data_IF_860008212898
#
_entry.id   IF_860008212898
#
_cell.length_a   1.000
_cell.length_b   1.000
_cell.length_c   1.000
_cell.angle_alpha   90.00
_cell.angle_beta   90.00
_cell.angle_gamma   90.00
#
_symmetry.space_group_name_H-M   'P 1'
#
loop_
_entity.id
_entity.type
_entity.pdbx_description
1 polymer ?
#
# COMPACT_ATOMS: atom_id res chain seq x y z
N UNK A 1 -11.79 21.42 -11.38
CA UNK A 1 -11.04 22.32 -10.70
C UNK A 1 -9.39 21.68 -11.23
N UNK A 2 -8.40 22.30 -12.05
CA UNK A 2 -6.94 21.73 -12.24
C UNK A 2 -6.79 20.88 -11.27
N UNK A 3 -5.63 20.01 -11.39
CA UNK A 3 -5.15 19.74 -10.39
C UNK A 3 -3.63 20.44 -9.71
N UNK A 4 -4.13 20.04 -8.17
CA UNK A 4 -3.58 20.97 -7.30
C UNK A 4 -1.55 20.67 -7.09
N UNK A 5 -1.65 19.21 -6.94
CA UNK A 5 -0.78 18.17 -6.58
C UNK A 5 -0.22 17.06 -7.28
N UNK A 6 0.78 16.61 -6.97
CA UNK A 6 1.17 15.35 -7.63
C UNK A 6 1.44 14.25 -6.09
N UNK A 7 0.75 13.68 -6.52
CA UNK A 7 0.61 11.80 -6.06
C UNK A 7 1.66 10.88 -6.06
N UNK A 8 2.65 10.44 -5.50
CA UNK A 8 3.28 9.41 -5.64
C UNK A 8 2.89 7.93 -4.73
N UNK A 9 2.15 7.34 -5.42
CA UNK A 9 2.00 6.26 -4.71
C UNK A 9 2.76 5.19 -3.44
N UNK A 10 3.74 5.34 -4.41
CA UNK A 10 5.28 4.22 -3.40
C UNK A 10 6.34 4.01 -4.41
N UNK A 11 6.47 3.15 -5.38
CA UNK A 11 7.15 2.25 -5.98
C UNK A 11 7.63 3.53 -7.13
N UNK A 12 9.04 3.60 -7.35
CA UNK A 12 9.84 3.77 -8.47
C UNK A 12 10.69 3.53 -8.65
N UNK A 13 10.88 2.76 -10.46
CA UNK A 13 11.36 2.29 -10.77
C UNK A 13 13.14 3.03 -11.36
N UNK A 14 13.74 3.35 -9.95
CA UNK A 14 14.94 3.71 -10.28
C UNK A 14 15.48 2.91 -9.35
N UNK A 15 17.36 3.41 -9.26
CA UNK A 15 18.13 2.67 -8.55
C UNK A 15 18.62 3.20 -6.81
N UNK A 16 17.58 3.78 -6.33
CA UNK A 16 18.04 3.80 -5.08
C UNK A 16 17.07 5.00 -4.44
N UNK A 17 16.90 5.63 -3.08
CA UNK A 17 16.29 6.28 -2.39
C UNK A 17 16.33 8.03 -3.18
N UNK A 18 18.16 8.50 -2.68
CA UNK A 18 18.49 9.51 -3.29
C UNK A 18 18.49 9.58 -4.67
N UNK A 19 18.37 8.88 -5.32
CA UNK A 19 18.22 9.11 -7.09
C UNK A 19 16.68 9.34 -7.25
N UNK A 20 15.54 8.33 -6.51
CA UNK A 20 14.42 8.93 -7.05
C UNK A 20 13.74 10.60 -6.39
N UNK A 21 14.05 10.98 -4.92
CA UNK A 21 13.63 12.02 -4.57
C UNK A 21 14.51 13.06 -5.32
N UNK A 22 15.48 13.19 -6.20
CA UNK A 22 16.40 13.97 -6.56
C UNK A 22 15.19 14.06 -8.22
N UNK A 23 15.23 13.24 -8.84
CA UNK A 23 14.60 12.90 -9.93
C UNK A 23 13.46 13.37 -10.12
N UNK A 24 12.42 12.90 -8.60
CA UNK A 24 10.96 13.94 -8.21
C UNK A 24 11.40 15.24 -8.27
N UNK A 25 12.16 15.83 -7.27
CA UNK A 25 12.37 16.86 -6.90
C UNK A 25 12.74 18.20 -8.44
N UNK A 26 13.30 17.56 -9.37
CA UNK A 26 13.89 18.28 -10.66
C UNK A 26 12.97 18.00 -11.65
N UNK A 27 11.99 17.16 -11.64
CA UNK A 27 10.88 17.28 -13.11
C UNK A 27 9.52 17.42 -12.25
N UNK A 28 9.64 17.89 -11.04
CA UNK A 28 7.93 18.15 -10.36
C UNK A 28 8.40 19.40 -9.03
N UNK A 29 9.39 20.45 -9.22
CA UNK A 29 9.70 21.21 -8.50
C UNK A 29 8.74 22.02 -7.50
N UNK A 30 7.05 21.70 -7.92
CA UNK A 30 6.56 22.35 -7.08
C UNK A 30 5.19 21.26 -6.96
N UNK A 31 4.02 21.61 -6.16
CA UNK A 31 2.67 20.42 -6.03
C UNK A 31 3.17 19.02 -5.74
N UNK A 32 4.13 18.42 -4.84
CA UNK A 32 4.87 17.24 -4.21
C UNK A 32 4.55 17.63 -2.93
N UNK A 33 3.24 17.24 -2.40
CA UNK A 33 3.40 17.46 -0.94
C UNK A 33 3.85 16.03 0.14
N UNK A 34 3.92 15.03 -0.45
CA UNK A 34 4.87 13.88 0.01
C UNK A 34 5.72 13.11 -0.92
N UNK A 35 6.81 12.61 -0.17
CA UNK A 35 8.00 11.93 -1.23
C UNK A 35 8.20 10.54 -0.44
N UNK A 36 8.13 9.92 -1.50
CA UNK A 36 8.60 8.49 -1.41
C UNK A 36 10.06 7.97 -1.50
N UNK A 37 10.15 7.34 -1.26
CA UNK A 37 12.06 6.95 -1.34
C UNK A 37 11.91 5.71 -2.71
N UNK A 38 10.73 5.67 -3.22
CA UNK A 38 10.56 4.38 -4.58
C UNK A 38 10.71 3.53 -3.95
N UNK A 39 10.61 2.96 -2.57
CA UNK A 39 11.30 1.48 -2.20
C UNK A 39 11.51 0.71 -3.03
N UNK A 40 12.72 1.49 -3.30
CA UNK A 40 14.10 0.94 -3.86
C UNK A 40 14.32 -0.17 -3.22
N UNK A 41 15.75 -1.34 -3.84
CA UNK A 41 16.37 -2.71 -3.76
C UNK A 41 15.34 -3.91 -3.36
N UNK A 42 15.27 -4.06 -2.17
CA UNK A 42 15.13 -5.69 -1.75
C UNK A 42 13.05 -5.65 -1.71
N UNK A 43 12.77 -3.75 -1.43
CA UNK A 43 11.18 -3.96 -1.25
C UNK A 43 10.75 -3.30 -2.68
N UNK A 44 11.50 -3.40 -4.09
CA UNK A 44 10.83 -3.25 -5.21
C UNK A 44 10.02 -4.12 -5.96
N UNK A 45 9.93 -5.26 -4.87
CA UNK A 45 9.00 -6.23 -5.09
C UNK A 45 7.65 -6.12 -4.00
N UNK A 46 7.31 -5.13 -3.42
CA UNK A 46 6.26 -4.43 -2.70
C UNK A 46 6.53 -5.90 -1.31
N UNK A 47 5.44 -6.95 -0.72
CA UNK A 47 4.97 -7.44 -0.11
C UNK A 47 6.15 -9.24 -0.59
N UNK A 48 6.64 -9.16 -1.33
CA UNK A 48 7.87 -10.36 -2.00
C UNK A 48 8.65 -10.66 -0.91
N UNK A 49 9.25 -9.28 -0.76
CA UNK A 49 10.85 -9.46 0.42
C UNK A 49 10.39 -10.29 1.61
N UNK A 50 9.15 -9.81 2.17
CA UNK A 50 8.99 -10.22 3.49
C UNK A 50 8.46 -11.30 3.77
N UNK A 51 7.53 -12.14 2.50
CA UNK A 51 7.54 -13.71 2.16
C UNK A 51 9.00 -14.68 2.33
N UNK A 52 9.99 -13.93 1.57
CA UNK A 52 11.45 -14.49 1.57
C UNK A 52 11.84 -14.78 2.73
N UNK A 53 11.32 -13.70 4.14
CA UNK A 53 11.84 -13.82 5.23
C UNK A 53 10.68 -14.89 6.17
N UNK A 54 9.60 -14.93 5.57
CA UNK A 54 8.65 -16.10 6.37
C UNK A 54 9.03 -17.80 6.05
N UNK A 55 9.97 -17.58 4.41
CA UNK A 55 10.31 -18.89 3.93
C UNK A 55 11.31 -19.72 5.14
N UNK A 56 12.03 -18.71 5.90
CA UNK A 56 12.83 -18.51 6.69
C UNK A 56 12.67 -19.38 8.19
N UNK A 57 11.84 -18.86 8.57
CA UNK A 57 11.19 -19.06 9.85
C UNK A 57 11.00 -20.41 9.94
N UNK A 58 10.82 -21.38 10.95
CA UNK A 58 10.96 -22.77 11.89
C UNK A 58 9.33 -22.98 11.91
N UNK A 59 8.45 -21.80 12.13
CA UNK A 59 7.21 -22.71 12.05
C UNK A 59 6.33 -22.53 11.06
N UNK A 60 7.02 -22.32 9.92
CA UNK A 60 6.29 -22.73 8.46
C UNK A 60 7.12 -23.77 7.56
N UNK A 61 6.20 -24.10 6.61
CA UNK A 61 6.63 -25.01 5.97
C UNK A 61 6.35 -24.71 4.31
N UNK A 62 6.73 -24.88 3.62
CA UNK A 62 6.45 -24.30 2.16
C UNK A 62 5.28 -25.55 1.96
N UNK A 63 4.05 -25.31 0.86
CA UNK A 63 3.64 -26.47 0.71
C UNK A 63 3.38 -25.81 -1.40
N UNK A 64 3.15 -26.71 -1.82
CA UNK A 64 3.18 -26.65 -3.37
C UNK A 64 1.77 -26.34 -3.61
N UNK A 65 1.45 -25.30 -3.89
CA UNK A 65 0.08 -24.66 -4.27
C UNK A 65 0.55 -25.17 -5.92
N UNK A 66 -1.08 -25.70 -6.64
CA UNK A 66 -1.41 -25.56 -8.14
C UNK A 66 -1.67 -23.97 -8.20
N UNK A 67 -1.52 -23.86 -9.70
CA UNK A 67 -1.31 -22.50 -9.74
C UNK A 67 -2.76 -21.39 -9.53
N UNK A 68 -2.80 -21.10 -8.97
CA UNK A 68 -3.48 -20.25 -7.96
C UNK A 68 -3.69 -19.16 -8.96
N UNK A 69 -3.09 -18.64 -9.97
CA UNK A 69 -2.94 -18.05 -10.49
C UNK A 69 -2.70 -18.07 -12.01
N UNK A 70 -3.20 -18.43 -12.84
CA UNK A 70 -2.25 -18.21 -14.53
C UNK A 70 -2.40 -16.51 -14.02
N UNK A 71 -1.22 -16.38 -14.17
CA UNK A 71 -0.73 -14.57 -14.62
C UNK A 71 0.21 -15.23 -15.87
N UNK A 72 -0.07 -14.14 -16.55
CA UNK A 72 0.86 -14.01 -18.06
C UNK A 72 2.20 -13.49 -17.62
N UNK A 73 2.35 -13.52 -16.33
CA UNK A 73 3.63 -13.25 -16.16
C UNK A 73 4.77 -14.05 -15.62
N UNK A 74 6.10 -13.03 -16.50
CA UNK A 74 7.59 -13.66 -14.96
C UNK A 74 8.00 -13.70 -14.24
N UNK A 75 6.72 -13.17 -13.05
CA UNK A 75 6.71 -12.93 -12.02
C UNK A 75 6.96 -14.58 -10.99
N UNK A 76 8.31 -14.27 -10.52
CA UNK A 76 8.34 -15.84 -9.21
C UNK A 76 6.89 -16.47 -8.91
N UNK A 77 6.61 -17.14 -9.21
CA UNK A 77 5.89 -17.62 -7.78
C UNK A 77 6.23 -18.22 -6.92
N UNK A 78 5.61 -17.79 -5.64
CA UNK A 78 5.64 -18.13 -4.43
C UNK A 78 4.77 -18.94 -4.07
N UNK A 79 5.41 -19.77 -3.16
CA UNK A 79 5.14 -20.97 -2.29
C UNK A 79 4.13 -21.02 -1.21
N UNK A 80 2.72 -21.07 -0.88
CA UNK A 80 2.40 -20.78 0.38
C UNK A 80 2.60 -21.46 1.28
N UNK A 81 2.11 -20.71 2.68
CA UNK A 81 3.13 -21.33 4.03
C UNK A 81 1.79 -21.74 4.95
N UNK A 82 2.30 -22.83 5.35
CA UNK A 82 1.49 -23.96 6.62
C UNK A 82 2.32 -23.59 7.64
N UNK A 83 1.46 -23.29 8.80
CA UNK A 83 1.82 -23.66 10.08
C UNK A 83 2.73 -25.07 9.97
N UNK A 84 3.80 -25.46 10.76
CA UNK A 84 4.25 -27.01 10.81
C UNK A 84 3.17 -27.41 12.24
N UNK A 85 3.69 -29.08 11.79
CA UNK A 85 2.74 -29.63 13.22
C UNK A 85 2.94 -28.94 14.60
N UNK A 86 2.15 -28.67 15.53
CA UNK A 86 2.64 -28.39 17.02
C UNK A 86 2.96 -26.91 17.22
N UNK A 87 3.28 -26.33 15.44
CA UNK A 87 3.01 -24.34 15.61
C UNK A 87 1.64 -23.89 16.01
N UNK A 88 1.94 -22.76 16.84
CA UNK A 88 0.77 -21.56 16.79
C UNK A 88 1.19 -20.57 16.52
N UNK A 89 0.02 -19.91 16.22
CA UNK A 89 -0.11 -18.68 15.25
C UNK A 89 0.45 -17.56 16.73
N UNK A 90 -0.14 -17.68 18.35
CA UNK A 90 0.06 -17.37 19.15
C UNK A 90 1.93 -17.07 19.53
N UNK A 91 2.42 -18.02 19.20
CA UNK A 91 4.02 -18.21 19.39
C UNK A 91 4.60 -17.96 18.73
N UNK A 92 4.63 -17.65 17.57
CA UNK A 92 5.47 -17.05 16.13
C UNK A 92 6.23 -15.92 16.70
N UNK A 93 7.82 -15.74 16.68
CA UNK A 93 8.42 -15.05 16.61
C UNK A 93 8.99 -14.58 15.66
N UNK A 94 8.31 -13.00 15.14
CA UNK A 94 8.45 -12.37 13.93
C UNK A 94 9.51 -11.71 14.06
N UNK A 95 10.22 -12.33 12.69
CA UNK A 95 11.57 -11.44 12.58
C UNK A 95 11.27 -10.02 12.39
N UNK A 96 12.70 -8.98 12.78
CA UNK A 96 12.21 -7.16 12.32
C UNK A 96 12.19 -7.70 10.66
N UNK A 97 10.37 -6.52 10.60
CA UNK A 97 9.65 -6.90 9.09
C UNK A 97 11.04 -5.99 8.03
N UNK A 98 11.59 -5.13 8.96
CA UNK A 98 12.52 -3.85 8.07
C UNK A 98 11.96 -3.14 7.57
N UNK A 99 10.46 -3.04 7.65
CA UNK A 99 9.99 -1.54 7.23
C UNK A 99 10.64 -0.23 7.94
N UNK A 100 10.63 -0.23 8.99
CA UNK A 100 10.57 0.71 9.83
C UNK A 100 12.80 1.23 9.47
N UNK A 101 13.28 0.18 9.48
CA UNK A 101 14.60 -0.22 9.40
C UNK A 101 14.57 1.27 8.14
N UNK A 102 13.91 0.34 6.96
CA UNK A 102 14.74 1.06 5.72
C UNK A 102 14.07 2.61 5.79
N UNK A 103 12.62 2.81 6.35
CA UNK A 103 12.16 4.23 6.14
C UNK A 103 13.27 4.87 7.08
N UNK A 104 13.38 4.82 8.06
CA UNK A 104 14.53 5.51 8.78
C UNK A 104 16.22 6.16 7.84
N UNK A 105 16.67 5.03 7.70
CA UNK A 105 17.64 4.97 6.40
C UNK A 105 17.11 6.15 6.04
N UNK A 106 16.16 6.12 4.43
CA UNK A 106 15.58 6.79 3.39
C UNK A 106 15.29 8.34 4.03
N UNK A 107 14.87 8.62 5.41
CA UNK A 107 14.55 9.54 6.08
C UNK A 107 15.68 10.10 6.33
N UNK A 108 16.72 9.92 6.32
CA UNK A 108 18.06 10.81 6.18
C UNK A 108 18.40 10.90 5.38
N UNK A 109 18.44 10.69 4.33
CA UNK A 109 18.47 11.04 2.35
C UNK A 109 18.23 12.12 2.63
N UNK A 110 16.43 12.00 2.77
CA UNK A 110 15.14 13.07 2.62
C UNK A 110 15.68 14.10 3.70
N UNK A 111 16.00 14.19 4.81
CA UNK A 111 16.43 15.14 5.43
C UNK A 111 17.57 15.80 5.11
N UNK A 112 18.59 15.58 4.48
CA UNK A 112 19.75 15.90 4.30
C UNK A 112 19.52 16.28 3.07
N UNK A 113 18.87 15.98 1.83
CA UNK A 113 18.13 16.85 0.60
C UNK A 113 17.09 18.15 0.78
N UNK A 114 16.58 18.00 2.13
CA UNK A 114 15.86 18.98 2.57
C UNK A 114 16.61 20.11 2.96
N UNK A 115 18.03 19.61 3.59
CA UNK A 115 18.90 20.97 3.85
C UNK A 115 19.58 21.59 2.94
N UNK A 116 20.21 20.54 1.98
CA UNK A 116 20.38 21.07 0.73
C UNK A 116 19.59 21.90 -0.29
N UNK A 117 18.42 21.95 0.32
CA UNK A 117 17.35 22.80 -0.46
C UNK A 117 16.51 22.14 -2.09
N UNK A 118 17.02 20.99 -2.15
CA UNK A 118 16.54 20.17 -2.87
C UNK A 118 15.32 19.58 -2.92
N UNK A 119 14.82 19.14 -1.81
CA UNK A 119 13.13 19.15 -1.33
C UNK A 119 13.11 20.37 -0.56
N UNK A 120 12.12 20.49 -1.35
CA UNK A 120 11.35 21.96 0.24
C UNK A 120 10.70 21.66 1.05
N UNK A 121 11.24 22.70 2.38
CA UNK A 121 11.10 22.04 3.80
C UNK A 121 9.60 21.86 3.90
N UNK A 122 8.18 22.20 3.19
CA UNK A 122 6.57 21.58 3.39
C UNK A 122 6.61 20.47 2.87
N UNK A 123 7.34 19.46 2.51
CA UNK A 123 7.15 18.39 1.78
C UNK A 123 7.31 17.44 3.29
N UNK A 124 6.82 16.30 3.20
CA UNK A 124 6.73 15.36 3.94
C UNK A 124 7.07 14.35 3.26
N UNK A 125 8.38 13.35 4.32
CA UNK A 125 8.76 11.36 3.79
C UNK A 125 7.19 10.95 4.01
N UNK A 126 7.24 9.92 3.18
CA UNK A 126 5.72 9.36 2.97
C UNK A 126 6.68 7.58 3.39
N UNK A 127 6.19 7.34 4.30
CA UNK A 127 6.06 5.98 4.22
C UNK A 127 4.81 4.87 3.80
N UNK A 128 5.00 4.07 3.02
CA UNK A 128 4.05 3.33 2.45
C UNK A 128 4.25 1.65 3.17
N UNK A 129 3.15 1.42 3.89
CA UNK A 129 2.90 -0.08 4.61
C UNK A 129 2.08 -0.90 3.84
N UNK A 130 2.30 -2.02 3.24
CA UNK A 130 0.92 -3.31 2.97
C UNK A 130 0.31 -3.36 4.28
N UNK A 131 -1.00 -3.52 3.50
CA UNK A 131 -2.10 -4.09 5.35
C UNK A 131 -1.84 -5.32 5.50
N UNK A 132 -1.95 -5.38 6.87
CA UNK A 132 -1.49 -6.95 7.11
C UNK A 132 -2.39 -8.11 6.49
N UNK A 133 -3.40 -8.14 5.67
CA UNK A 133 -4.36 -9.06 5.14
C UNK A 133 -3.22 -8.84 3.48
N UNK A 134 -3.03 -7.79 2.72
CA UNK A 134 -2.30 -8.09 2.07
C UNK A 134 -1.14 -9.04 1.84
N UNK A 135 -0.16 -9.12 3.17
CA UNK A 135 1.12 -9.55 3.62
C UNK A 135 0.54 -11.27 3.23
N UNK A 136 -0.44 -11.30 3.93
CA UNK A 136 -1.01 -12.62 4.40
C UNK A 136 -1.46 -13.65 3.56
N UNK A 137 -3.05 -12.77 2.54
CA UNK A 137 -3.53 -13.21 1.78
C UNK A 137 -2.83 -14.12 0.67
N UNK A 138 -3.02 -14.90 0.35
CA UNK A 138 -2.39 -15.38 -0.94
C UNK A 138 -0.57 -16.26 -0.35
N UNK A 139 -0.52 -15.70 1.23
CA UNK A 139 0.84 -16.37 1.25
C UNK A 139 0.87 -17.67 2.34
N UNK A 140 -0.26 -17.48 2.94
CA UNK A 140 -0.35 -18.24 4.01
C UNK A 140 -1.49 -19.33 3.45
N UNK A 141 -1.61 -20.49 4.16
CA UNK A 141 -2.95 -21.43 3.30
C UNK A 141 -4.31 -20.75 4.16
N UNK A 142 -5.06 -21.05 3.53
CA UNK A 142 -6.73 -20.62 3.78
C UNK A 142 -6.99 -21.17 5.44
N UNK A 143 -6.45 -22.47 5.82
CA UNK A 143 -6.93 -22.83 6.60
C UNK A 143 -6.14 -21.87 7.98
N UNK A 144 -5.08 -21.95 8.22
CA UNK A 144 -4.18 -21.13 9.37
C UNK A 144 -3.96 -19.65 8.97
N UNK A 145 -4.77 -19.09 7.91
CA UNK A 145 -4.58 -17.66 7.54
C UNK A 145 -5.53 -17.05 8.60
N UNK A 146 -6.21 -16.83 9.20
CA UNK A 146 -7.44 -15.94 10.10
C UNK A 146 -6.27 -15.86 11.51
N UNK A 147 -5.42 -17.00 11.74
CA UNK A 147 -4.64 -16.92 12.71
C UNK A 147 -3.28 -16.31 12.92
N UNK A 148 -2.65 -16.37 11.55
CA UNK A 148 -0.97 -15.77 11.30
C UNK A 148 -1.69 -14.45 10.77
N UNK A 149 -3.01 -14.23 10.21
CA UNK A 149 -3.18 -12.92 9.60
C UNK A 149 -2.90 -12.12 11.35
N UNK A 150 -3.75 -12.28 12.57
CA UNK A 150 -4.11 -11.73 13.46
C UNK A 150 -2.60 -11.27 14.04
N UNK A 151 -1.91 -12.33 14.40
CA UNK A 151 -0.65 -12.40 15.03
C UNK A 151 0.58 -11.07 14.19
N UNK A 152 0.26 -11.96 12.76
CA UNK A 152 1.60 -10.74 11.75
C UNK A 152 0.83 -9.22 11.81
N UNK A 153 -0.10 -8.85 12.17
CA UNK A 153 -0.76 -7.68 11.51
C UNK A 153 -0.46 -6.95 13.71
N UNK A 154 0.14 -7.85 14.84
CA UNK A 154 0.86 -7.02 15.71
C UNK A 154 2.13 -6.58 15.64
N UNK A 155 2.79 -8.09 14.99
CA UNK A 155 4.16 -7.62 14.54
C UNK A 155 3.85 -6.51 13.04
N UNK A 156 2.88 -6.15 12.24
CA UNK A 156 3.41 -5.04 11.38
C UNK A 156 3.31 -3.70 12.10
N UNK A 157 2.35 -3.57 13.22
CA UNK A 157 2.04 -2.56 13.77
C UNK A 157 3.01 -2.05 14.88
N UNK A 158 3.86 -3.20 15.29
CA UNK A 158 4.81 -2.81 15.84
C UNK A 158 5.78 -2.36 15.11
N UNK A 159 6.56 -2.80 14.31
CA UNK A 159 7.01 -1.83 13.43
C UNK A 159 6.67 -0.79 12.51
N UNK A 160 5.60 -0.29 12.66
CA UNK A 160 4.89 1.28 12.38
C UNK A 160 5.67 1.83 13.53
N UNK A 161 5.19 1.16 14.99
CA UNK A 161 5.31 2.09 16.18
C UNK A 161 6.75 2.43 16.44
N UNK A 162 8.13 1.45 15.92
CA UNK A 162 9.48 1.61 16.05
C UNK A 162 9.49 2.86 14.82
N UNK A 163 8.80 2.98 13.84
CA UNK A 163 8.81 4.05 12.72
C UNK A 163 8.49 5.34 13.43
N UNK A 164 7.40 5.60 13.72
CA UNK A 164 6.90 6.35 14.64
C UNK A 164 7.23 6.65 15.52
N UNK A 165 8.20 6.46 16.23
CA UNK A 165 9.19 6.44 17.86
C UNK A 165 10.14 7.16 17.46
N UNK A 166 10.64 6.97 16.26
CA UNK A 166 11.99 7.27 15.45
C UNK A 166 11.91 8.13 14.82
N UNK A 167 11.11 8.63 14.05
CA UNK A 167 11.24 10.10 13.06
C UNK A 167 10.00 10.97 13.63
N UNK A 168 10.10 12.41 13.29
CA UNK A 168 9.51 13.91 13.93
C UNK A 168 8.61 13.54 12.74
N UNK A 169 7.13 13.62 13.68
CA UNK A 169 5.95 13.38 13.28
C UNK A 169 5.32 14.57 12.47
N UNK A 170 6.02 15.80 12.47
CA UNK A 170 5.91 16.62 11.64
C UNK A 170 6.63 16.98 9.96
N UNK A 171 7.38 15.55 9.90
CA UNK A 171 8.00 15.38 8.78
C UNK A 171 7.62 14.19 7.92
N UNK A 172 6.95 13.28 8.33
CA UNK A 172 6.43 12.01 7.94
C UNK A 172 5.01 12.33 7.76
N UNK A 173 4.50 11.04 6.99
CA UNK A 173 3.22 10.61 6.50
C UNK A 173 3.06 9.33 6.43
N UNK A 174 1.90 8.67 6.86
CA UNK A 174 1.75 7.24 6.86
C UNK A 174 0.87 7.36 5.34
N UNK A 175 0.95 5.73 4.51
CA UNK A 175 0.12 5.20 3.53
C UNK A 175 -0.12 3.96 3.55
N UNK A 176 -0.92 3.23 3.72
CA UNK A 176 -1.75 2.53 3.58
C UNK A 176 -2.09 1.65 2.49
N UNK A 177 -1.43 0.46 1.83
CA UNK A 177 -1.67 0.21 0.60
C UNK A 177 -2.72 -0.92 0.68
N UNK A 178 -3.86 -0.74 0.26
CA UNK A 178 -5.02 -1.14 0.00
C UNK A 178 -5.19 -2.20 -1.33
N UNK A 179 -4.42 -3.21 -1.48
CA UNK A 179 -4.47 -4.06 -2.87
C UNK A 179 -5.17 -5.36 -3.16
N UNK A 180 -5.00 -6.11 -1.66
CA UNK A 180 -5.49 -7.53 -2.16
C UNK A 180 -7.05 -7.38 -1.41
N UNK A 181 -6.98 -6.39 -0.78
CA UNK A 181 -8.87 -5.63 -0.37
C UNK A 181 -9.54 -6.15 -1.70
N UNK A 182 -8.72 -5.25 -2.17
CA UNK A 182 -9.82 -5.28 -3.61
C UNK A 182 -9.93 -6.83 -4.69
N UNK A 183 -9.25 -7.54 -4.63
CA UNK A 183 -9.19 -8.85 -5.25
C UNK A 183 -10.39 -9.53 -4.29
N UNK A 184 -10.06 -9.39 -2.98
CA UNK A 184 -11.00 -10.03 -2.13
C UNK A 184 -12.57 -9.72 -2.32
N UNK A 185 -12.59 -8.11 -2.33
CA UNK A 185 -14.25 -7.61 -2.60
C UNK A 185 -14.95 -8.19 -4.18
N UNK A 186 -14.19 -8.03 -5.15
CA UNK A 186 -14.67 -8.22 -6.26
C UNK A 186 -14.26 -9.51 -6.39
N UNK A 187 -14.11 -10.65 -5.64
CA UNK A 187 -13.75 -12.57 -6.02
C UNK A 187 -12.63 -12.86 -6.80
N UNK A 188 -11.93 -11.44 -7.35
CA UNK A 188 -10.70 -12.21 -8.25
C UNK A 188 -9.81 -13.26 -7.85
N UNK A 189 -9.72 -14.12 -6.68
CA UNK A 189 -8.86 -14.86 -6.20
C UNK A 189 -9.60 -15.99 -5.60
N UNK A 190 -10.81 -16.04 -6.28
CA UNK A 190 -11.56 -17.31 -6.10
C UNK A 190 -12.31 -17.45 -4.77
N UNK A 191 -12.06 -16.64 -3.95
CA UNK A 191 -12.57 -16.23 -2.69
C UNK A 191 -13.01 -14.83 -2.33
N UNK A 192 -14.33 -14.71 -2.07
CA UNK A 192 -15.22 -13.23 -2.44
C UNK A 192 -15.03 -12.91 -0.32
N UNK A 193 -14.75 -12.02 -0.19
CA UNK A 193 -15.00 -11.13 1.35
C UNK A 193 -15.80 -9.95 1.21
N UNK A 194 -16.59 -8.92 2.17
CA UNK A 194 -17.71 -8.16 2.18
C UNK A 194 -16.83 -7.25 3.01
N UNK A 195 -17.14 -5.57 2.65
CA UNK A 195 -16.49 -4.53 3.38
C UNK A 195 -16.82 -4.93 5.28
N UNK A 196 -17.62 -5.74 5.79
CA UNK A 196 -17.42 -5.74 7.05
C UNK A 196 -16.63 -6.57 7.21
N UNK A 197 -15.85 -7.61 6.56
CA UNK A 197 -14.40 -8.57 7.14
C UNK A 197 -13.57 -7.47 6.83
N UNK A 198 -13.26 -6.68 5.78
CA UNK A 198 -12.12 -5.81 5.59
C UNK A 198 -11.94 -4.62 6.31
N UNK A 199 -12.87 -4.27 6.27
CA UNK A 199 -12.67 -2.93 6.82
C UNK A 199 -12.26 -2.42 8.45
N UNK A 200 -12.62 -3.43 9.30
CA UNK A 200 -12.02 -3.95 10.89
C UNK A 200 -10.53 -3.60 10.78
N UNK A 201 -9.93 -4.58 10.17
CA UNK A 201 -8.35 -4.32 9.47
C UNK A 201 -8.16 -2.88 9.20
N UNK A 202 -8.23 -2.60 8.27
CA UNK A 202 -7.87 -1.77 7.77
C UNK A 202 -8.85 -0.08 8.49
N UNK A 203 -9.40 -0.05 9.34
CA UNK A 203 -9.78 1.13 10.48
C UNK A 203 -8.34 0.70 12.03
N UNK A 204 -8.53 -0.36 12.18
CA UNK A 204 -7.08 -0.60 13.48
C UNK A 204 -5.95 0.06 12.73
N UNK A 205 -5.62 -0.43 11.41
CA UNK A 205 -4.50 0.23 10.60
C UNK A 205 -4.17 1.69 10.33
N UNK A 206 -5.22 2.43 10.50
CA UNK A 206 -5.57 4.06 9.93
C UNK A 206 -5.39 4.54 11.79
N UNK A 207 -5.96 3.81 12.50
CA UNK A 207 -5.78 4.49 14.02
C UNK A 207 -4.46 4.30 14.43
N UNK A 208 -3.61 3.47 14.20
CA UNK A 208 -2.22 3.34 14.91
C UNK A 208 -1.57 4.37 14.20
N UNK A 209 -2.06 5.03 13.62
CA UNK A 209 -1.18 6.34 12.82
C UNK A 209 -2.00 7.63 14.11
N UNK A 210 -0.46 7.86 15.03
CA UNK A 210 -1.11 8.81 15.54
C UNK A 210 -1.65 10.10 14.78
N UNK A 211 -2.27 11.13 15.52
CA UNK A 211 -3.36 12.19 14.94
C UNK A 211 -2.67 12.96 14.58
N UNK A 212 -1.25 13.42 14.70
CA UNK A 212 -0.57 14.44 14.42
C UNK A 212 0.25 14.17 12.73
N UNK A 213 0.44 12.82 12.28
CA UNK A 213 0.95 12.26 11.11
C UNK A 213 -0.17 12.02 10.62
N UNK A 214 -0.03 12.53 9.41
CA UNK A 214 -1.16 12.08 8.12
C UNK A 214 -1.47 10.77 7.66
N UNK A 215 -2.19 10.51 7.69
CA UNK A 215 -2.87 9.10 7.10
C UNK A 215 -3.72 8.98 6.08
N UNK A 216 -2.99 7.60 5.27
CA UNK A 216 -3.85 7.71 4.12
C UNK A 216 -4.25 6.28 3.25
N UNK A 217 -4.65 6.67 2.11
CA UNK A 217 -5.13 5.13 1.50
C UNK A 217 -4.64 4.97 0.50
N UNK A 218 -4.17 4.45 -0.14
CA UNK A 218 -3.60 4.28 -1.72
C UNK A 218 -4.36 2.99 -2.14
N UNK A 219 -5.87 2.96 -2.73
CA UNK A 219 -6.68 1.88 -3.42
C UNK A 219 -5.89 1.45 -4.67
N UNK A 220 -5.82 -0.11 -4.76
CA UNK A 220 -5.07 -0.36 -5.41
C UNK A 220 -5.70 -1.88 -6.20
N UNK A 221 -5.66 -2.13 -7.74
CA UNK A 221 -6.59 -3.00 -8.07
C UNK A 221 -5.05 -4.00 -8.48
N UNK A 222 -3.76 -3.80 -8.13
CA UNK A 222 -3.04 -5.11 -7.93
C UNK A 222 -2.00 -4.14 -9.77
N UNK A 223 -0.88 -5.05 -9.42
CA UNK A 223 0.39 -4.56 -10.67
C UNK A 223 0.59 -5.68 -10.34
N UNK A 224 0.32 -7.08 -10.35
CA UNK A 224 1.40 -8.27 -10.57
C UNK A 224 1.37 -8.85 -12.11
N UNK A 225 2.39 -8.43 -12.43
CA UNK A 225 2.58 -8.56 -14.34
C UNK A 225 2.17 -7.19 -14.88
N UNK A 226 2.01 -6.65 -14.28
CA UNK A 226 1.70 -5.42 -15.08
C UNK A 226 -0.20 -5.28 -15.18
N UNK A 227 -0.67 -5.41 -14.49
CA UNK A 227 -2.48 -6.36 -14.67
C UNK A 227 -3.41 -5.95 -13.37
N UNK A 228 -4.16 -5.50 -13.57
CA UNK A 228 -5.48 -5.44 -12.52
C UNK A 228 -5.54 -6.67 -12.33
N UNK A 229 -5.88 -7.79 -10.49
CA UNK A 229 -6.66 -8.60 -10.16
C UNK A 229 -7.84 -8.43 -11.54
N UNK A 230 -8.54 -7.44 -11.47
CA UNK A 230 -9.98 -7.64 -11.94
C UNK A 230 -10.06 -5.94 -12.28
N UNK A 231 -10.94 -5.74 -13.25
CA UNK A 231 -11.02 -4.72 -14.08
C UNK A 231 -12.36 -3.92 -13.39
N UNK A 232 -12.41 -3.25 -12.52
CA UNK A 232 -13.66 -2.25 -11.93
C UNK A 232 -14.40 -1.83 -13.15
N UNK A 233 -15.58 -1.73 -12.66
CA UNK A 233 -16.74 -0.85 -13.50
C UNK A 233 -17.31 -0.16 -13.54
N UNK A 234 -16.61 0.56 -12.17
CA UNK A 234 -17.06 1.97 -11.78
C UNK A 234 -15.66 2.22 -10.35
N UNK A 235 -15.85 3.10 -10.35
CA UNK A 235 -15.04 3.60 -8.67
C UNK A 235 -15.67 3.49 -7.64
N UNK A 236 -17.17 2.39 -7.96
CA UNK A 236 -18.11 2.43 -6.41
C UNK A 236 -17.33 1.95 -5.66
N UNK A 237 -16.62 0.61 -5.46
CA UNK A 237 -15.89 -0.20 -4.63
C UNK A 237 -15.04 0.31 -4.17
N UNK A 238 -13.91 1.62 -4.74
CA UNK A 238 -13.35 2.44 -3.90
C UNK A 238 -13.95 3.19 -2.97
N UNK A 239 -14.54 4.08 -3.55
CA UNK A 239 -16.41 4.52 -2.45
C UNK A 239 -16.46 4.13 -1.36
N UNK A 240 -16.87 3.19 -1.90
CA UNK A 240 -17.70 2.17 -0.32
C UNK A 240 -17.03 1.82 0.47
N UNK A 241 -15.57 1.54 0.30
CA UNK A 241 -14.46 1.07 0.79
C UNK A 241 -14.04 2.47 1.45
N UNK A 242 -13.72 3.26 1.35
CA UNK A 242 -13.42 4.91 2.16
C UNK A 242 -14.77 5.19 3.02
N UNK A 243 -15.97 5.24 2.08
CA UNK A 243 -16.82 5.98 3.24
C UNK A 243 -17.28 4.94 4.24
N UNK A 244 -16.82 3.51 4.21
CA UNK A 244 -16.84 2.55 5.28
C UNK A 244 -15.76 2.75 6.18
N UNK A 245 -14.55 3.00 6.07
CA UNK A 245 -13.57 3.42 6.60
C UNK A 245 -13.24 4.67 7.50
N UNK A 246 -13.85 5.72 6.80
CA UNK A 246 -13.51 7.00 7.24
C UNK A 246 -15.47 7.18 8.55
N UNK A 247 -16.31 6.13 8.10
CA UNK A 247 -17.09 6.11 9.14
C UNK A 247 -17.06 5.36 10.29
N UNK A 248 -15.98 4.74 10.27
CA UNK A 248 -15.77 3.35 11.50
C UNK A 248 -14.49 3.83 12.14
N UNK A 249 -13.18 4.97 11.27
CA UNK A 249 -12.30 5.56 11.73
C UNK A 249 -11.78 6.74 13.03
N UNK A 250 -11.65 5.95 14.24
CA UNK A 250 -11.05 7.17 15.25
C UNK A 250 -10.96 8.49 15.14
N UNK A 251 -10.00 8.46 13.70
CA UNK A 251 -9.24 9.62 12.90
C UNK A 251 -9.58 10.06 12.01
N UNK A 252 -9.10 11.30 11.31
CA UNK A 252 -9.39 11.08 9.93
C UNK A 252 -8.00 10.64 8.87
N UNK A 253 -9.24 9.96 7.85
CA UNK A 253 -8.06 9.84 6.55
C UNK A 253 -7.36 10.96 5.77
N UNK A 254 -5.78 11.14 5.70
CA UNK A 254 -5.73 12.56 5.35
C UNK A 254 -5.78 12.39 4.06
N UNK A 255 -5.65 11.86 3.58
CA UNK A 255 -5.59 11.65 1.59
C UNK A 255 -5.89 10.26 1.47
N UNK A 256 -6.41 9.90 0.08
CA UNK A 256 -6.86 9.06 -0.41
C UNK A 256 -6.21 9.25 -2.36
N UNK A 257 -5.97 8.18 -2.51
CA UNK A 257 -5.53 7.57 -3.94
C UNK A 257 -6.47 6.30 -4.55
N UNK A 258 -7.04 7.22 -5.55
CA UNK A 258 -8.08 6.15 -6.50
C UNK A 258 -7.21 5.65 -7.16
N UNK A 259 -7.67 4.57 -7.67
CA UNK A 259 -7.35 3.83 -8.88
C UNK A 259 -7.86 4.09 -10.14
N UNK A 260 -7.79 4.21 -11.24
CA UNK A 260 -8.29 4.66 -12.23
C UNK A 260 -7.59 3.66 -13.16
N UNK A 261 -8.04 2.61 -13.76
CA UNK A 261 -8.01 1.68 -15.19
C UNK A 261 -7.58 2.57 -16.38
N UNK A 262 -6.66 2.40 -17.08
CA UNK A 262 -6.29 3.17 -18.09
C UNK A 262 -7.21 3.59 -19.52
N UNK A 263 -8.20 2.34 -19.23
CA UNK A 263 -9.30 2.70 -20.44
C UNK A 263 -10.24 3.19 -20.01
N UNK A 264 -10.39 4.10 -18.70
CA UNK A 264 -11.54 4.55 -18.46
C UNK A 264 -11.52 5.91 -18.47
N UNK A 265 -12.41 6.44 -19.50
CA UNK A 265 -12.09 8.12 -19.58
C UNK A 265 -13.78 8.42 -19.54
N UNK A 266 -14.23 7.80 -19.33
CA UNK A 266 -16.13 7.94 -19.39
C UNK A 266 -16.82 8.34 -17.83
N UNK A 267 -17.99 9.26 -18.29
CA UNK A 267 -18.31 9.88 -16.80
C UNK A 267 -19.11 9.38 -15.64
N UNK A 268 -19.05 7.80 -16.53
CA UNK A 268 -19.95 6.66 -16.04
C UNK A 268 -19.24 6.30 -14.38
N UNK A 269 -18.22 5.79 -15.42
CA UNK A 269 -17.10 5.23 -14.35
C UNK A 269 -16.89 6.00 -12.98
N UNK A 270 -16.73 7.36 -12.70
CA UNK A 270 -16.60 7.90 -12.32
C UNK A 270 -18.15 8.73 -11.52
N UNK A 271 -19.05 8.50 -11.95
CA UNK A 271 -20.55 8.85 -11.22
C UNK A 271 -21.04 8.47 -9.50
N UNK A 272 -20.24 7.54 -9.28
CA UNK A 272 -19.67 7.10 -7.36
C UNK A 272 -19.11 8.21 -6.90
N UNK A 273 -18.01 8.87 -7.42
CA UNK A 273 -17.96 9.70 -6.51
C UNK A 273 -18.65 10.64 -5.68
N UNK A 274 -19.66 10.95 -6.17
CA UNK A 274 -20.53 12.10 -5.63
C UNK A 274 -21.36 11.74 -4.51
N UNK A 275 -21.13 9.79 -4.07
CA UNK A 275 -21.18 9.52 -2.46
C UNK A 275 -20.36 9.37 -1.46
N UNK A 276 -19.12 9.87 -2.26
CA UNK A 276 -17.70 10.05 -1.16
C UNK A 276 -17.96 10.50 -0.41
N UNK A 277 -17.89 10.23 1.07
CA UNK A 277 -18.00 10.99 2.56
C UNK A 277 -16.80 11.46 2.83
N UNK A 278 -15.55 11.04 1.98
CA UNK A 278 -14.47 11.98 3.07
C UNK A 278 -14.98 13.55 3.11
N UNK A 279 -14.31 13.75 4.25
CA UNK A 279 -13.96 15.55 4.41
C UNK A 279 -13.21 16.33 3.59
N UNK A 280 -13.77 17.67 3.78
CA UNK A 280 -13.03 18.82 2.94
C UNK A 280 -11.93 18.74 2.90
N UNK A 281 -11.21 18.34 4.00
CA UNK A 281 -9.87 18.81 3.98
C UNK A 281 -9.13 17.39 3.85
N UNK A 282 -9.70 15.84 3.67
CA UNK A 282 -9.31 14.82 2.78
C UNK A 282 -8.83 15.12 0.85
N UNK A 283 -7.22 14.62 0.90
CA UNK A 283 -6.76 15.25 -0.17
C UNK A 283 -6.95 13.90 -1.19
N UNK A 284 -7.46 14.50 -2.76
CA UNK A 284 -7.85 12.84 -3.22
C UNK A 284 -7.07 13.06 -4.35
N UNK A 285 -6.27 12.26 -4.88
CA UNK A 285 -5.82 11.63 -5.54
C UNK A 285 -6.09 10.62 -6.63
N UNK A 286 -6.28 10.62 -7.59
CA UNK A 286 -6.31 9.79 -9.01
C UNK A 286 -5.08 9.38 -10.10
N UNK A 287 -4.61 8.34 -9.73
CA UNK A 287 -3.62 7.44 -10.87
C UNK A 287 -3.89 7.31 -12.12
N UNK A 288 -3.71 8.53 -12.93
CA UNK A 288 -3.96 8.78 -14.00
C UNK A 288 -2.75 8.53 -15.17
N UNK A 289 -1.31 8.26 -14.26
CA UNK A 289 -0.60 7.81 -15.19
C UNK A 289 -0.22 6.27 -15.89
N UNK A 290 -0.21 6.30 -17.22
CA UNK A 290 0.17 4.90 -17.45
C UNK A 290 1.06 4.57 -17.31
N UNK A 291 1.68 3.05 -16.67
CA UNK A 291 2.24 2.61 -16.29
C UNK A 291 3.89 2.14 -17.24
N UNK A 292 3.45 2.60 -18.56
CA UNK A 292 4.20 2.33 -20.01
C UNK A 292 4.12 3.65 -20.34
N UNK A 293 5.13 4.23 -20.58
CA UNK A 293 5.49 5.68 -21.18
C UNK A 293 4.63 5.97 -22.23
N UNK A 294 4.53 5.15 -23.53
CA UNK A 294 4.25 5.08 -24.62
C UNK A 294 2.72 4.86 -24.23
N UNK A 295 2.15 4.85 -23.52
CA UNK A 295 0.21 4.45 -23.56
C UNK A 295 -0.03 6.04 -22.82
N UNK A 296 -1.15 6.06 -23.14
CA UNK A 296 -1.75 7.44 -22.91
C UNK A 296 -2.00 7.13 -21.55
N UNK A 297 -2.10 8.47 -20.35
CA UNK A 297 -2.67 8.80 -19.13
C UNK A 297 -4.45 8.22 -19.31
N UNK A 298 -4.89 7.90 -18.31
CA UNK A 298 -6.40 7.18 -18.27
C UNK A 298 -6.90 8.90 -18.08
N UNK A 299 -8.24 8.91 -18.98
CA UNK A 299 -9.19 9.91 -18.73
C UNK A 299 -8.20 10.95 -19.54
N UNK A 300 -7.58 10.83 -20.53
CA UNK A 300 -7.35 11.94 -21.30
C UNK A 300 -7.77 12.43 -22.36
N UNK A 301 -9.14 10.70 -23.03
CA UNK A 301 -9.67 11.51 -23.91
C UNK A 301 -11.16 12.33 -23.79
#
# INVERSE_FOLDING_TARGET
MPATSVHFNGSVNLSDAETVMREISSRIPAGVRRMTDGETGDRGYWILFQIKKFLEMPEFEAVEVGPAYETASDAPQMPQLRLVDGASADTIDWPNLGYADAYAESFETFARLQQEGTIPAGVRFQAQYPTPLASMAGTIVPEDLPAVAASYEEALLADLDELLAGLPHDRIAVQWDVAVEFGLLEGAFGTQLGLAEIVPGLVRAVDRVPADVPAGLHLCYGDYGHQHFTQPESVRMQVDLVNAVVAAAGRTVDFVSFTVPQARDDADYFTPLADLAAGPETELAFALVPYHPDDQPAGTT
#
